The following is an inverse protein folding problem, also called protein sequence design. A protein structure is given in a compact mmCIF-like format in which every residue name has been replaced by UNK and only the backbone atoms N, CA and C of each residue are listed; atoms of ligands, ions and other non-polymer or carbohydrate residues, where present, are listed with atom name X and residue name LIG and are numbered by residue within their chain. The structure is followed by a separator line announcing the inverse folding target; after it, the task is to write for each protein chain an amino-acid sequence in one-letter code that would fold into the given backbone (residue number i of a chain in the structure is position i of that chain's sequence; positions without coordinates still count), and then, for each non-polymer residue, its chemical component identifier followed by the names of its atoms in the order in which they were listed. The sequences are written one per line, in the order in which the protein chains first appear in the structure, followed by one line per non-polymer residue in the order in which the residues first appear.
data_IF_831151462939
#
_entry.id   IF_831151462939
#
_cell.length_a   1.000
_cell.length_b   1.000
_cell.length_c   1.000
_cell.angle_alpha   90.00
_cell.angle_beta   90.00
_cell.angle_gamma   90.00
#
_symmetry.space_group_name_H-M   'P 1'
#
loop_
_entity.id
_entity.type
_entity.pdbx_description
1 polymer ?
#
# COMPACT_ATOMS: atom_id res chain seq x y z
N UNK A 1 -31.19 51.74 10.51
CA UNK A 1 -31.76 50.98 11.07
C UNK A 1 -31.26 50.09 9.32
N UNK A 2 -30.10 49.15 9.19
CA UNK A 2 -30.28 48.64 7.60
C UNK A 2 -29.75 47.47 8.56
N UNK A 3 -30.78 46.06 8.45
CA UNK A 3 -30.36 44.82 8.73
C UNK A 3 -29.59 44.52 7.32
N UNK A 4 -28.07 44.18 7.58
CA UNK A 4 -27.84 43.51 7.01
C UNK A 4 -27.74 41.58 6.93
N UNK A 5 -28.75 40.89 6.37
CA UNK A 5 -28.48 40.12 6.00
C UNK A 5 -27.71 39.61 5.16
N UNK A 6 -26.19 39.00 5.40
CA UNK A 6 -25.30 38.17 4.52
C UNK A 6 -26.38 36.61 5.13
N UNK A 7 -26.72 36.76 4.20
CA UNK A 7 -27.00 35.16 3.41
C UNK A 7 -26.02 34.82 2.64
N UNK A 8 -24.82 34.41 3.69
CA UNK A 8 -23.82 33.50 2.50
C UNK A 8 -24.07 32.12 2.49
N UNK A 9 -24.24 31.48 2.21
CA UNK A 9 -24.32 29.91 2.13
C UNK A 9 -23.27 29.31 2.52
N UNK A 10 -23.43 28.61 3.44
CA UNK A 10 -21.99 28.52 4.13
C UNK A 10 -22.37 26.73 3.27
N UNK A 11 -20.92 27.12 2.31
CA UNK A 11 -20.94 25.78 1.69
C UNK A 11 -21.15 24.51 2.21
N UNK A 12 -21.66 23.31 1.77
CA UNK A 12 -21.88 22.86 2.70
C UNK A 12 -20.70 21.61 2.09
N UNK A 13 -19.65 21.06 3.24
CA UNK A 13 -19.00 20.30 3.35
C UNK A 13 -19.64 18.99 3.61
N UNK A 14 -19.22 18.50 2.22
CA UNK A 14 -19.99 17.12 2.28
C UNK A 14 -19.16 15.97 1.59
N UNK A 15 -19.46 14.74 2.36
CA UNK A 15 -18.64 13.13 1.99
C UNK A 15 -19.03 12.69 1.23
N UNK A 16 -18.58 11.70 0.06
CA UNK A 16 -19.14 10.97 -0.36
C UNK A 16 -17.92 9.94 -1.36
N UNK A 17 -18.16 8.67 -2.26
CA UNK A 17 -17.57 8.00 -2.88
C UNK A 17 -17.01 8.69 -4.13
N UNK A 18 -15.74 8.77 -4.65
CA UNK A 18 -15.21 9.81 -5.13
C UNK A 18 -15.36 9.45 -6.47
N UNK A 19 -15.53 10.50 -7.37
CA UNK A 19 -15.90 10.41 -8.72
C UNK A 19 -14.70 10.38 -9.76
N UNK A 20 -13.87 10.05 -10.69
CA UNK A 20 -13.12 9.62 -11.46
C UNK A 20 -12.43 11.14 -11.84
N UNK A 21 -13.30 12.42 -11.55
CA UNK A 21 -12.76 13.71 -11.90
C UNK A 21 -11.79 14.12 -10.70
N UNK A 22 -12.90 13.87 -9.72
CA UNK A 22 -11.91 13.80 -7.84
C UNK A 22 -10.80 13.32 -8.05
N UNK A 23 -10.18 12.09 -8.54
CA UNK A 23 -9.16 11.48 -8.45
C UNK A 23 -8.69 12.00 -9.24
N UNK A 24 -8.61 12.49 -10.56
CA UNK A 24 -7.99 13.54 -11.44
C UNK A 24 -7.55 14.57 -10.96
N UNK A 25 -8.37 15.43 -10.14
CA UNK A 25 -7.87 16.89 -9.34
C UNK A 25 -7.04 16.79 -8.07
N UNK A 26 -6.62 15.48 -7.26
CA UNK A 26 -6.40 14.96 -6.52
C UNK A 26 -4.90 14.42 -6.90
N UNK A 27 -5.24 13.94 -7.94
CA UNK A 27 -3.51 13.20 -8.35
C UNK A 27 -2.65 14.37 -9.00
N UNK A 28 -2.97 15.45 -9.57
CA UNK A 28 -2.33 16.43 -10.14
C UNK A 28 -1.91 17.71 -8.89
N UNK A 29 -2.19 17.38 -7.86
CA UNK A 29 -2.07 17.97 -6.54
C UNK A 29 -1.22 17.66 -5.95
N UNK A 30 -1.35 16.15 -5.45
CA UNK A 30 -0.29 15.32 -5.51
C UNK A 30 0.56 15.03 -5.64
N UNK A 31 0.72 15.33 -7.07
CA UNK A 31 1.99 15.06 -8.49
C UNK A 31 2.22 13.42 -8.24
N UNK A 32 1.18 12.42 -8.32
CA UNK A 32 0.94 11.23 -8.92
C UNK A 32 1.72 10.69 -9.56
N UNK A 33 2.59 9.58 -9.70
CA UNK A 33 3.16 9.30 -10.73
C UNK A 33 1.63 8.33 -11.40
N UNK A 34 2.14 7.83 -12.85
CA UNK A 34 1.21 7.00 -13.26
C UNK A 34 0.76 5.83 -12.42
N UNK A 35 1.23 5.36 -11.76
CA UNK A 35 0.88 3.83 -10.66
C UNK A 35 0.28 4.22 -9.88
N UNK A 36 0.48 5.37 -9.65
CA UNK A 36 -0.09 6.10 -8.18
C UNK A 36 -1.55 6.43 -8.26
N UNK A 37 -1.42 7.26 -9.91
CA UNK A 37 -2.76 7.35 -10.37
C UNK A 37 -3.69 6.67 -10.43
N UNK A 38 -3.55 5.10 -10.87
CA UNK A 38 -3.87 3.56 -11.61
C UNK A 38 -4.64 3.33 -9.91
N UNK A 39 -3.56 2.97 -9.28
CA UNK A 39 -3.93 2.40 -7.93
C UNK A 39 -5.16 3.10 -7.54
N UNK A 40 -5.05 4.42 -7.33
CA UNK A 40 -6.19 5.24 -6.92
C UNK A 40 -7.86 4.97 -7.38
N UNK A 41 -7.53 5.16 -8.95
CA UNK A 41 -8.77 4.76 -9.66
C UNK A 41 -8.89 3.20 -9.36
N UNK A 42 -8.33 2.11 -9.28
CA UNK A 42 -8.82 0.50 -9.08
C UNK A 42 -9.82 1.17 -7.70
N UNK A 43 -8.74 1.71 -6.80
CA UNK A 43 -9.94 1.91 -5.33
C UNK A 43 -11.20 2.38 -6.01
N UNK A 44 -11.21 3.68 -6.26
CA UNK A 44 -12.64 4.12 -6.75
C UNK A 44 -13.44 3.34 -7.50
N UNK A 45 -13.10 2.63 -8.63
CA UNK A 45 -13.83 1.62 -8.77
C UNK A 45 -14.64 0.59 -8.36
N UNK A 46 -13.95 0.40 -7.34
CA UNK A 46 -14.53 -0.26 -6.20
C UNK A 46 -15.55 0.18 -5.62
N UNK A 47 -15.21 1.53 -5.06
CA UNK A 47 -16.20 2.51 -4.24
C UNK A 47 -15.24 2.14 -2.59
N UNK A 48 -14.02 2.33 -2.82
CA UNK A 48 -12.83 2.26 -1.99
C UNK A 48 -12.59 3.61 -1.53
N UNK A 49 -12.60 4.98 -2.26
CA UNK A 49 -12.02 6.04 -1.78
C UNK A 49 -13.11 6.80 -1.80
N UNK A 50 -12.91 8.20 -0.75
CA UNK A 50 -13.76 8.84 -0.50
C UNK A 50 -13.51 9.90 -0.78
N UNK A 51 -14.33 10.97 -0.90
CA UNK A 51 -13.87 12.41 -1.40
C UNK A 51 -14.36 13.54 -0.56
N UNK A 52 -13.88 14.33 0.10
CA UNK A 52 -14.36 15.76 0.57
C UNK A 52 -14.86 16.94 -0.39
N UNK A 53 -15.87 17.31 -0.69
CA UNK A 53 -16.13 18.57 -1.58
C UNK A 53 -16.46 19.79 -0.41
N UNK A 54 -16.07 20.59 -1.12
CA UNK A 54 -16.38 22.21 -0.51
C UNK A 54 -17.09 23.07 -1.81
N UNK A 55 -18.50 23.41 -2.22
CA UNK A 55 -18.46 23.75 -3.37
C UNK A 55 -18.95 23.54 -4.86
N UNK A 56 -18.52 21.92 -4.82
CA UNK A 56 -18.39 20.91 -5.56
C UNK A 56 -16.82 20.90 -5.90
N UNK A 57 -15.72 21.21 -5.33
CA UNK A 57 -14.30 21.11 -5.66
C UNK A 57 -14.06 20.19 -4.32
N UNK A 58 -12.89 19.28 -5.00
CA UNK A 58 -12.53 18.15 -3.97
C UNK A 58 -11.75 18.89 -3.01
N UNK A 59 -11.63 18.84 -1.88
CA UNK A 59 -10.88 19.15 -0.96
C UNK A 59 -10.17 18.31 0.38
N UNK A 60 -10.43 17.12 0.35
CA UNK A 60 -9.65 15.82 0.90
C UNK A 60 -10.58 14.15 0.26
N UNK A 61 -9.11 13.65 0.54
CA UNK A 61 -9.22 12.19 -0.35
C UNK A 61 -9.39 11.13 1.35
N UNK A 62 -10.02 10.18 1.38
CA UNK A 62 -9.43 8.77 1.88
C UNK A 62 -9.26 7.61 1.13
N UNK A 63 -8.62 7.28 0.93
CA UNK A 63 -7.86 6.06 -0.37
C UNK A 63 -7.97 4.64 0.66
N UNK A 64 -9.09 3.85 0.83
CA UNK A 64 -9.48 2.69 1.80
C UNK A 64 -9.43 1.57 1.12
N UNK A 65 -8.82 0.55 1.78
CA UNK A 65 -8.89 -1.04 0.81
C UNK A 65 -9.91 -1.74 1.98
N UNK A 66 -10.78 -2.45 1.36
CA UNK A 66 -11.45 -3.21 2.23
C UNK A 66 -11.40 -4.74 2.08
N UNK A 67 -11.19 -5.12 2.98
CA UNK A 67 -11.14 -7.12 3.06
C UNK A 67 -12.42 -7.49 4.02
N UNK A 68 -12.36 -9.01 4.11
CA UNK A 68 -13.46 -9.48 5.01
C UNK A 68 -13.17 -9.11 6.69
N UNK A 69 -11.87 -9.15 7.12
CA UNK A 69 -11.46 -8.44 8.26
C UNK A 69 -10.96 -7.54 8.79
N UNK A 70 -10.84 -6.57 7.82
CA UNK A 70 -10.04 -5.17 7.62
C UNK A 70 -10.54 -4.07 6.82
N UNK A 71 -10.50 -2.88 7.66
CA UNK A 71 -10.54 -1.81 6.56
C UNK A 71 -9.57 -1.08 6.73
N UNK A 72 -8.49 -0.62 5.76
CA UNK A 72 -7.20 -0.28 5.92
C UNK A 72 -6.54 0.95 5.31
N UNK A 73 -7.12 2.39 5.89
CA UNK A 73 -6.67 3.79 5.22
C UNK A 73 -5.47 3.67 4.73
N UNK A 74 -5.09 3.28 3.72
CA UNK A 74 -3.44 3.46 3.06
C UNK A 74 -3.41 5.13 2.34
N UNK A 75 -4.43 5.93 2.59
CA UNK A 75 -4.34 7.65 2.01
C UNK A 75 -5.22 8.82 2.97
N UNK A 76 -5.13 9.09 3.44
CA UNK A 76 -5.97 10.09 4.10
C UNK A 76 -4.96 11.80 3.72
N UNK A 77 -5.92 12.41 2.94
CA UNK A 77 -5.23 14.22 2.31
C UNK A 77 -6.20 14.83 2.84
N UNK A 78 -5.97 16.01 3.07
CA UNK A 78 -6.53 17.45 3.63
C UNK A 78 -6.08 18.51 3.25
N UNK A 79 -6.24 19.13 1.89
CA UNK A 79 -5.95 20.41 1.67
C UNK A 79 -5.53 21.30 2.69
N UNK A 80 -4.26 21.85 2.76
CA UNK A 80 -3.75 22.72 3.72
C UNK A 80 -4.66 23.61 4.48
N UNK A 81 -5.60 24.59 3.65
CA UNK A 81 -6.85 25.36 3.70
C UNK A 81 -7.38 24.90 4.54
N UNK A 82 -7.94 23.49 4.69
CA UNK A 82 -9.04 23.16 5.31
C UNK A 82 -8.79 21.91 6.39
N UNK A 83 -7.27 21.94 6.40
CA UNK A 83 -6.99 21.06 7.68
C UNK A 83 -7.50 21.90 9.24
N UNK A 84 -7.64 21.06 10.20
CA UNK A 84 -8.14 21.53 11.48
C UNK A 84 -9.99 21.87 11.27
N UNK A 85 -10.45 21.78 10.35
CA UNK A 85 -11.95 21.90 10.06
C UNK A 85 -12.50 20.55 9.98
N UNK A 86 -12.53 19.98 10.91
CA UNK A 86 -12.93 18.26 10.86
C UNK A 86 -13.23 17.42 9.68
N UNK A 87 -12.24 17.84 8.35
CA UNK A 87 -12.75 16.95 7.20
C UNK A 87 -12.36 16.09 7.40
N UNK A 88 -10.52 16.04 7.88
CA UNK A 88 -9.86 14.68 8.15
C UNK A 88 -11.17 13.33 8.59
N UNK A 89 -11.84 14.09 10.02
CA UNK A 89 -12.58 13.38 10.31
C UNK A 89 -13.54 12.72 10.01
N UNK A 90 -14.66 13.31 9.50
CA UNK A 90 -15.64 13.15 8.23
C UNK A 90 -14.71 12.01 7.20
N UNK A 91 -13.94 12.06 6.63
CA UNK A 91 -13.33 11.36 5.82
C UNK A 91 -13.43 9.56 6.37
N UNK A 92 -12.75 9.76 7.95
CA UNK A 92 -12.63 8.68 8.32
C UNK A 92 -14.06 7.79 9.11
N UNK A 93 -14.67 8.65 9.06
CA UNK A 93 -15.87 9.06 9.70
C UNK A 93 -16.71 7.71 8.88
N UNK A 94 -16.69 8.10 7.07
CA UNK A 94 -17.42 7.55 6.24
C UNK A 94 -16.62 6.56 5.63
N UNK A 95 -15.05 6.41 5.68
CA UNK A 95 -14.28 5.42 5.00
C UNK A 95 -14.59 3.75 6.02
N UNK A 96 -14.88 4.51 7.45
CA UNK A 96 -15.02 3.17 8.72
C UNK A 96 -16.51 3.01 9.34
N UNK A 97 -17.56 3.15 8.27
CA UNK A 97 -19.27 3.66 8.28
C UNK A 97 -19.53 2.17 8.74
N UNK A 98 -18.88 1.28 8.18
CA UNK A 98 -19.22 -1.02 7.97
C UNK A 98 -18.30 -1.27 8.70
N UNK A 99 -17.44 -0.65 9.34
CA UNK A 99 -16.66 -1.47 10.01
C UNK A 99 -16.55 -1.71 11.78
N UNK A 100 -17.78 -1.68 12.53
CA UNK A 100 -18.09 -2.00 13.53
C UNK A 100 -17.20 -3.22 13.78
N UNK A 101 -17.88 -4.45 13.23
CA UNK A 101 -17.52 -5.56 13.37
C UNK A 101 -15.56 -6.35 12.83
N UNK A 102 -14.88 -5.62 12.38
CA UNK A 102 -13.65 -5.85 11.38
C UNK A 102 -12.32 -4.82 12.30
N UNK A 103 -11.39 -5.39 11.83
CA UNK A 103 -10.12 -4.33 12.20
C UNK A 103 -10.25 -3.21 11.63
N UNK A 104 -9.61 -2.19 12.51
CA UNK A 104 -9.13 -0.81 11.22
C UNK A 104 -7.75 -0.15 11.79
N UNK A 105 -7.32 0.15 10.04
CA UNK A 105 -5.82 -0.03 10.27
C UNK A 105 -5.45 1.24 9.79
N UNK A 106 -4.81 2.19 9.93
CA UNK A 106 -4.08 3.22 8.98
C UNK A 106 -2.68 3.28 8.77
N UNK A 107 -2.21 3.66 8.02
CA UNK A 107 -0.98 4.42 7.16
C UNK A 107 -0.80 5.48 7.96
N UNK A 108 0.32 6.10 8.40
CA UNK A 108 0.28 7.47 8.85
C UNK A 108 1.65 8.09 8.62
N UNK A 109 2.30 9.51 8.76
CA UNK A 109 3.30 10.03 8.12
C UNK A 109 4.04 10.36 9.63
N UNK A 110 4.99 9.28 10.02
CA UNK A 110 5.38 9.81 11.89
C UNK A 110 5.69 11.55 12.07
N UNK A 111 5.73 12.15 10.59
CA UNK A 111 5.84 13.79 10.66
C UNK A 111 4.41 14.39 11.35
N UNK A 112 3.38 13.88 10.91
CA UNK A 112 2.12 14.46 10.52
C UNK A 112 1.60 14.15 12.31
N UNK A 113 1.34 14.66 13.05
CA UNK A 113 0.87 14.43 14.71
C UNK A 113 -0.61 14.50 14.46
N UNK A 114 -1.25 15.28 13.82
CA UNK A 114 -2.96 16.16 13.50
C UNK A 114 -3.27 14.20 13.06
N UNK A 115 -2.54 13.84 12.27
CA UNK A 115 -3.28 12.20 11.55
C UNK A 115 -3.30 11.22 12.50
N UNK A 116 -2.06 11.06 13.61
CA UNK A 116 -2.49 10.25 14.80
C UNK A 116 -3.47 10.37 15.72
N UNK A 117 -3.40 11.74 16.72
CA UNK A 117 -4.09 12.19 17.18
C UNK A 117 -6.15 11.63 16.27
N UNK A 118 -5.98 11.87 15.01
CA UNK A 118 -7.11 11.76 14.53
C UNK A 118 -7.52 9.86 14.76
N UNK A 119 -6.28 9.22 13.96
CA UNK A 119 -6.62 8.17 14.58
C UNK A 119 -6.69 7.55 16.21
N UNK A 120 -5.95 8.22 16.70
CA UNK A 120 -6.16 7.44 18.47
C UNK A 120 -7.64 7.99 18.97
N UNK A 121 -7.84 8.65 17.96
CA UNK A 121 -9.41 9.26 18.52
C UNK A 121 -10.53 8.30 18.08
N UNK A 122 -9.82 7.41 17.15
CA UNK A 122 -11.18 6.27 16.30
C UNK A 122 -10.28 5.06 17.11
N UNK A 123 -9.90 4.95 18.30
CA UNK A 123 -9.07 3.54 19.02
C UNK A 123 -8.36 3.14 18.14
N UNK A 124 -7.33 3.40 16.95
CA UNK A 124 -6.46 3.16 15.83
C UNK A 124 -5.05 3.43 17.31
N UNK A 125 -4.73 2.32 17.58
CA UNK A 125 -3.35 2.63 18.52
C UNK A 125 -1.81 2.36 17.27
N UNK A 126 -0.80 2.85 17.45
CA UNK A 126 0.35 2.47 16.58
C UNK A 126 0.66 1.02 16.77
N UNK A 127 0.64 0.84 15.81
CA UNK A 127 1.19 -1.05 15.67
C UNK A 127 2.56 -1.54 15.37
N UNK A 128 2.89 -1.01 14.10
CA UNK A 128 3.92 -0.89 13.34
C UNK A 128 4.58 -0.14 12.54
N UNK A 129 5.66 0.03 12.55
CA UNK A 129 6.54 1.34 11.39
C UNK A 129 6.68 0.49 10.20
N UNK A 130 6.75 1.69 9.22
CA UNK A 130 7.07 0.90 7.89
C UNK A 130 8.06 2.03 7.51
N UNK A 131 9.22 0.95 6.84
CA UNK A 131 10.80 1.83 6.62
C UNK A 131 10.70 1.63 4.90
N UNK A 132 10.71 2.28 4.27
CA UNK A 132 11.12 2.35 2.87
C UNK A 132 12.88 2.17 2.57
N UNK A 133 13.38 0.96 2.02
CA UNK A 133 14.72 1.26 1.55
C UNK A 133 14.56 1.36 -0.10
N UNK A 134 15.43 1.70 -0.54
CA UNK A 134 15.81 2.28 -1.97
C UNK A 134 17.12 2.29 -2.07
N UNK A 135 17.56 2.10 -3.53
CA UNK A 135 19.07 1.86 -3.82
C UNK A 135 19.47 1.05 -4.82
N UNK A 136 20.68 1.35 -5.42
CA UNK A 136 21.21 0.53 -6.79
C UNK A 136 20.57 -1.00 -6.52
N UNK A 137 20.54 -1.89 -7.75
CA UNK A 137 20.47 -3.28 -7.33
C UNK A 137 21.60 -3.89 -7.47
N UNK A 138 22.26 -4.48 -6.72
CA UNK A 138 23.72 -5.31 -6.53
C UNK A 138 23.96 -5.50 -7.95
N UNK A 139 25.44 -5.79 -7.95
CA UNK A 139 25.75 -6.92 -9.13
C UNK A 139 25.50 -8.25 -9.47
N UNK A 140 25.52 -9.02 -10.42
CA UNK A 140 24.46 -10.53 -10.42
C UNK A 140 25.97 -11.49 -9.94
N UNK A 141 27.37 -11.55 -9.47
CA UNK A 141 27.58 -12.19 -8.34
C UNK A 141 27.44 -11.84 -6.82
N UNK A 142 26.71 -10.48 -6.56
CA UNK A 142 26.29 -10.41 -4.83
C UNK A 142 24.56 -11.19 -5.05
N UNK A 143 24.18 -11.42 -6.00
CA UNK A 143 23.08 -11.21 -6.46
C UNK A 143 22.89 -12.98 -6.15
N UNK A 144 24.09 -13.48 -6.68
CA UNK A 144 24.22 -15.16 -6.49
C UNK A 144 24.37 -15.65 -5.74
N UNK A 145 25.32 -14.86 -4.88
CA UNK A 145 25.61 -15.21 -3.41
C UNK A 145 24.46 -15.07 -2.38
N UNK A 146 23.61 -14.02 -2.38
CA UNK A 146 22.12 -14.14 -1.98
C UNK A 146 21.43 -14.63 -1.71
N UNK A 147 21.51 -15.56 -3.69
CA UNK A 147 20.51 -16.77 -3.85
C UNK A 147 21.10 -17.94 -3.29
N UNK A 148 22.31 -17.97 -3.00
CA UNK A 148 22.75 -19.36 -2.86
C UNK A 148 22.45 -19.82 -0.93
N UNK A 149 21.17 -20.04 -1.37
CA UNK A 149 20.48 -20.66 0.19
C UNK A 149 20.49 -22.17 0.32
N UNK A 150 20.16 -22.74 0.80
CA UNK A 150 20.00 -24.34 1.27
C UNK A 150 18.73 -24.69 0.56
N UNK A 151 17.86 -24.10 0.11
CA UNK A 151 16.58 -24.07 -0.21
C UNK A 151 16.47 -24.07 -1.93
N UNK A 152 15.52 -25.35 -2.24
CA UNK A 152 15.66 -25.32 -3.58
C UNK A 152 13.94 -24.90 -4.20
N UNK A 153 13.55 -24.07 -4.34
CA UNK A 153 12.31 -23.51 -4.63
C UNK A 153 12.03 -23.92 -6.59
N UNK A 154 10.75 -24.74 -6.42
CA UNK A 154 10.27 -24.39 -7.97
C UNK A 154 9.58 -22.97 -7.83
N UNK A 155 9.70 -22.44 -9.24
CA UNK A 155 9.57 -20.93 -9.14
C UNK A 155 8.43 -20.63 -10.53
N UNK A 156 7.31 -20.50 -10.38
CA UNK A 156 6.32 -20.43 -11.46
C UNK A 156 5.71 -18.98 -11.03
N UNK A 157 5.04 -18.53 -12.82
CA UNK A 157 4.62 -17.07 -12.53
C UNK A 157 3.43 -17.16 -11.89
N UNK A 158 2.95 -16.34 -11.07
CA UNK A 158 1.78 -15.79 -10.44
C UNK A 158 0.38 -16.00 -11.53
N UNK A 159 -0.65 -16.86 -10.82
CA UNK A 159 -1.46 -17.09 -11.52
C UNK A 159 -2.67 -16.77 -10.24
N UNK A 160 -3.22 -15.48 -10.19
CA UNK A 160 -4.17 -14.96 -9.40
C UNK A 160 -4.93 -16.04 -8.79
N UNK A 161 -5.88 -17.07 -10.42
CA UNK A 161 -7.03 -17.77 -9.99
C UNK A 161 -6.37 -19.19 -9.64
N UNK A 162 -5.08 -19.88 -10.31
CA UNK A 162 -4.65 -20.49 -9.77
C UNK A 162 -4.02 -20.80 -8.44
N UNK A 163 -3.70 -20.14 -7.96
CA UNK A 163 -3.23 -19.86 -7.05
C UNK A 163 -3.72 -19.34 -5.53
N UNK A 164 -4.87 -18.51 -5.98
CA UNK A 164 -5.73 -18.10 -4.97
C UNK A 164 -5.27 -18.44 -3.08
N UNK A 165 -5.89 -19.97 -3.23
CA UNK A 165 -5.82 -20.56 -2.36
C UNK A 165 -4.70 -20.30 -1.23
N UNK A 166 -3.68 -20.69 -2.15
CA UNK A 166 -2.37 -20.98 -1.03
C UNK A 166 -1.84 -19.06 -1.04
N UNK A 167 -2.00 -18.38 -1.40
CA UNK A 167 -1.76 -16.82 -1.66
C UNK A 167 -2.67 -16.24 -0.12
N UNK A 168 -3.78 -16.36 -0.26
CA UNK A 168 -4.81 -16.56 0.86
C UNK A 168 -4.26 -16.99 2.39
N UNK A 169 -3.95 -17.55 2.34
CA UNK A 169 -3.12 -18.92 3.32
C UNK A 169 -2.17 -18.10 4.02
N UNK A 170 -1.05 -17.50 2.69
CA UNK A 170 0.10 -16.91 3.16
C UNK A 170 -0.30 -15.41 4.03
N UNK A 171 -1.16 -14.67 3.10
CA UNK A 171 -1.67 -13.18 3.55
C UNK A 171 -2.20 -13.58 4.64
N UNK A 172 -2.66 -14.32 5.40
CA UNK A 172 -3.17 -14.53 6.79
C UNK A 172 -2.47 -14.94 7.54
N UNK A 173 -1.67 -15.94 7.25
CA UNK A 173 -0.41 -16.03 7.86
C UNK A 173 0.62 -14.74 8.27
N UNK A 174 0.86 -14.45 7.36
CA UNK A 174 2.07 -12.93 7.52
C UNK A 174 1.58 -11.49 7.91
N UNK A 175 0.44 -11.59 7.47
CA UNK A 175 -0.34 -9.98 7.87
C UNK A 175 -1.32 -9.98 8.47
N UNK A 176 -2.15 -11.47 8.65
CA UNK A 176 -3.31 -11.65 9.66
C UNK A 176 -5.30 -11.49 8.71
N UNK A 177 -4.98 -10.99 7.41
CA UNK A 177 -5.80 -10.45 6.60
C UNK A 177 -5.47 -11.05 4.71
N UNK A 178 -6.46 -11.54 4.25
CA UNK A 178 -6.39 -11.51 2.78
C UNK A 178 -6.22 -10.52 1.94
N UNK A 179 -5.73 -10.04 0.89
CA UNK A 179 -5.62 -9.11 -0.15
C UNK A 179 -6.81 -9.34 -1.24
N UNK A 180 -7.92 -9.96 -1.08
CA UNK A 180 -8.81 -10.62 -2.15
C UNK A 180 -9.02 -10.03 -3.78
N UNK A 181 -9.38 -9.35 -4.11
CA UNK A 181 -9.13 -9.08 -5.61
C UNK A 181 -7.66 -8.33 -5.94
N UNK A 182 -6.55 -8.04 -5.07
CA UNK A 182 -5.97 -6.85 -5.28
C UNK A 182 -4.63 -7.91 -6.43
N UNK A 183 -4.26 -8.96 -5.63
CA UNK A 183 -3.89 -9.87 -7.00
C UNK A 183 -4.06 -10.06 -8.49
N UNK A 184 -5.66 -9.53 -8.63
CA UNK A 184 -5.54 -9.51 -10.18
C UNK A 184 -5.18 -8.66 -10.68
N UNK A 185 -5.07 -7.14 -9.78
CA UNK A 185 -4.95 -5.98 -10.37
C UNK A 185 -3.63 -5.95 -10.07
N UNK A 186 -2.84 -6.59 -9.10
CA UNK A 186 -1.30 -6.62 -9.13
C UNK A 186 -0.64 -7.23 -10.90
N UNK A 187 -1.26 -8.16 -11.20
CA UNK A 187 -0.85 -9.30 -12.25
C UNK A 187 -0.67 -8.60 -13.21
N UNK A 188 -1.93 -7.37 -13.86
CA UNK A 188 -1.97 -6.50 -14.52
C UNK A 188 -0.81 -5.31 -14.97
N UNK A 189 -0.23 -5.22 -13.82
CA UNK A 189 0.94 -3.81 -14.04
C UNK A 189 2.42 -4.49 -13.73
N UNK A 190 2.39 -5.76 -12.86
CA UNK A 190 3.66 -6.24 -11.95
C UNK A 190 3.73 -7.67 -12.39
N UNK A 191 5.23 -8.33 -12.30
CA UNK A 191 5.91 -9.47 -12.61
C UNK A 191 5.54 -9.91 -10.99
N UNK A 192 4.46 -11.14 -10.80
CA UNK A 192 4.22 -12.14 -9.80
C UNK A 192 4.99 -13.61 -10.37
N UNK A 193 5.39 -13.59 -9.06
CA UNK A 193 6.06 -15.25 -8.98
C UNK A 193 5.17 -15.91 -7.53
N UNK A 194 5.13 -16.88 -7.80
CA UNK A 194 5.09 -18.02 -6.64
C UNK A 194 5.76 -18.85 -6.49
N UNK A 195 6.59 -19.45 -5.48
CA UNK A 195 7.52 -19.92 -4.85
C UNK A 195 6.79 -21.29 -4.20
N UNK A 196 7.03 -22.67 -4.46
CA UNK A 196 6.95 -24.06 -4.07
C UNK A 196 8.17 -24.96 -3.52
N UNK A 197 7.93 -25.11 -2.05
CA UNK A 197 9.29 -26.11 -1.33
C UNK A 197 8.66 -26.85 -1.18
N UNK A 198 9.01 -28.37 -1.82
CA UNK A 198 8.27 -29.69 -1.59
C UNK A 198 6.94 -30.15 -1.56
N UNK A 199 6.26 -29.07 -2.88
CA UNK A 199 5.08 -29.11 -2.93
C UNK A 199 4.25 -28.33 -2.33
N UNK A 200 5.03 -27.58 -1.75
CA UNK A 200 3.49 -26.62 -0.40
C UNK A 200 3.66 -24.81 -1.54
N UNK A 201 3.13 -24.58 -1.40
CA UNK A 201 3.31 -22.47 -1.84
C UNK A 201 4.25 -21.90 -0.70
N UNK A 202 4.93 -21.69 -0.28
CA UNK A 202 5.83 -21.27 0.76
C UNK A 202 5.97 -19.44 0.68
N UNK A 203 5.81 -18.95 -0.72
CA UNK A 203 5.38 -17.66 -0.69
C UNK A 203 5.43 -16.88 -2.10
N UNK A 204 5.22 -15.54 -1.76
CA UNK A 204 5.22 -15.06 -3.83
C UNK A 204 5.91 -13.85 -3.49
N UNK A 205 5.97 -13.19 -4.30
CA UNK A 205 6.79 -12.17 -4.46
C UNK A 205 6.38 -11.15 -5.66
N UNK A 206 6.05 -9.98 -6.00
CA UNK A 206 5.81 -8.94 -7.19
C UNK A 206 7.40 -7.73 -7.62
N UNK A 207 6.70 -7.52 -8.43
CA UNK A 207 8.21 -6.62 -8.80
C UNK A 207 7.67 -5.74 -9.87
N UNK A 208 7.67 -4.91 -9.85
CA UNK A 208 7.11 -3.53 -10.71
C UNK A 208 8.16 -2.86 -11.87
N UNK A 209 7.40 -2.70 -13.13
CA UNK A 209 8.35 -2.17 -14.13
C UNK A 209 9.37 -0.59 -13.61
N UNK A 210 8.82 0.19 -12.53
CA UNK A 210 9.23 1.36 -11.91
C UNK A 210 10.27 1.01 -10.84
N UNK A 211 10.85 -0.37 -10.37
CA UNK A 211 11.79 -1.08 -9.76
C UNK A 211 11.27 -0.81 -8.38
N UNK A 212 10.18 -0.88 -7.89
CA UNK A 212 9.21 -1.37 -6.67
C UNK A 212 9.33 -2.89 -6.47
N UNK A 213 9.82 -3.34 -5.59
CA UNK A 213 9.43 -4.81 -4.85
C UNK A 213 7.96 -5.11 -3.87
N UNK A 214 7.19 -5.47 -4.21
CA UNK A 214 6.38 -6.17 -3.10
C UNK A 214 5.16 -6.10 -3.89
N UNK A 215 3.83 -6.80 -3.32
CA UNK A 215 4.03 -7.40 -1.53
C UNK A 215 4.69 -8.58 -2.19
N UNK A 216 5.06 -8.85 -0.71
CA UNK A 216 5.99 -9.73 -0.37
C UNK A 216 5.56 -10.68 0.41
N UNK A 217 5.42 -11.84 0.36
CA UNK A 217 4.66 -12.66 1.92
C UNK A 217 6.03 -14.04 1.51
N UNK A 218 6.36 -14.70 2.75
CA UNK A 218 7.21 -15.65 2.79
C UNK A 218 6.73 -16.43 4.01
N UNK A 219 5.94 -17.57 4.19
CA UNK A 219 5.47 -18.99 4.80
C UNK A 219 6.82 -18.90 6.52
N UNK A 220 7.85 -18.71 6.63
CA UNK A 220 9.27 -18.94 7.15
C UNK A 220 10.13 -17.46 6.79
N UNK A 221 10.49 -16.59 7.55
CA UNK A 221 11.92 -16.01 7.79
C UNK A 221 13.03 -16.51 7.09
N UNK A 222 13.32 -17.36 7.51
CA UNK A 222 14.20 -18.20 6.60
C UNK A 222 14.46 -18.06 4.85
N UNK A 223 13.57 -18.08 4.28
CA UNK A 223 12.94 -17.79 2.90
C UNK A 223 13.25 -16.81 2.24
N UNK A 224 13.13 -15.33 3.39
CA UNK A 224 13.29 -14.29 2.86
C UNK A 224 14.29 -13.58 2.09
N UNK A 225 15.88 -13.91 2.20
CA UNK A 225 16.60 -13.32 1.60
C UNK A 225 16.67 -14.07 0.27
N UNK A 226 16.83 -15.45 0.12
CA UNK A 226 16.42 -15.88 -1.59
C UNK A 226 15.45 -15.05 -2.25
N UNK A 227 14.26 -15.13 -1.95
CA UNK A 227 13.00 -14.92 -2.71
C UNK A 227 13.46 -13.34 -2.77
N UNK A 228 13.92 -12.33 -1.66
CA UNK A 228 14.30 -11.05 -2.17
C UNK A 228 15.27 -10.88 -3.19
N UNK A 229 16.39 -11.88 -3.27
CA UNK A 229 17.43 -12.07 -4.24
C UNK A 229 16.96 -12.33 -5.82
N UNK A 230 16.01 -12.70 -5.40
CA UNK A 230 15.25 -13.65 -6.97
C UNK A 230 14.20 -12.45 -7.73
N UNK A 231 13.61 -11.26 -6.66
CA UNK A 231 12.94 -10.40 -7.13
C UNK A 231 13.93 -9.38 -7.50
N UNK A 232 14.93 -9.18 -6.77
CA UNK A 232 16.20 -8.16 -7.62
C UNK A 232 16.77 -8.56 -9.00
N UNK A 233 17.18 -10.39 -8.62
CA UNK A 233 17.29 -10.62 -10.65
C UNK A 233 16.00 -10.36 -11.13
N UNK A 234 14.80 -10.64 -10.86
CA UNK A 234 13.69 -10.13 -12.06
C UNK A 234 13.75 -8.72 -12.34
N UNK A 235 13.82 -8.14 -11.55
CA UNK A 235 14.16 -6.66 -12.21
C UNK A 235 15.46 -6.23 -12.95
N UNK A 236 15.96 -6.63 -13.06
CA UNK A 236 17.01 -6.49 -13.80
C UNK A 236 16.76 -7.07 -14.79
N UNK A 237 16.57 -8.33 -15.17
CA UNK A 237 16.27 -9.31 -16.11
C UNK A 237 15.13 -8.42 -17.41
N UNK A 238 14.05 -9.01 -16.18
CA UNK A 238 12.69 -8.24 -16.83
C UNK A 238 12.73 -6.65 -17.50
N UNK A 239 13.10 -5.51 -16.69
CA UNK A 239 12.57 -4.39 -16.65
C UNK A 239 14.55 -3.76 -16.73
N UNK A 240 15.02 -4.24 -17.08
CA UNK A 240 16.45 -3.88 -16.94
C UNK A 240 16.63 -2.86 -15.75
N UNK A 241 16.24 -2.63 -14.84
CA UNK A 241 15.82 -1.54 -13.65
C UNK A 241 17.62 -2.08 -12.99
N UNK A 242 17.82 -0.54 -12.89
CA UNK A 242 19.40 -0.53 -12.23
C UNK A 242 19.10 -0.07 -10.63
N UNK A 243 17.86 0.49 -10.58
CA UNK A 243 17.76 0.93 -9.02
C UNK A 243 16.23 0.12 -8.45
N UNK A 244 16.01 0.28 -7.12
CA UNK A 244 14.63 -0.58 -6.65
C UNK A 244 14.27 0.28 -5.57
N UNK A 245 13.46 0.10 -5.46
CA UNK A 245 12.72 0.44 -3.58
C UNK A 245 11.54 -0.39 -3.07
N UNK A 246 11.48 -0.59 -1.84
CA UNK A 246 10.73 -1.49 -1.24
C UNK A 246 10.03 -0.88 0.09
N UNK A 247 8.95 -1.18 0.49
CA UNK A 247 8.35 -0.86 2.02
C UNK A 247 8.45 -1.95 2.79
N UNK A 248 9.41 -2.12 4.15
CA UNK A 248 9.43 -3.01 5.05
C UNK A 248 8.33 -3.00 6.29
N UNK A 249 7.81 -3.94 6.84
CA UNK A 249 7.97 -3.85 8.12
C UNK A 249 8.63 -3.87 8.92
N UNK A 250 8.58 -2.83 10.35
CA UNK A 250 10.06 -2.69 11.19
C UNK A 250 10.39 -3.82 11.71
N UNK A 251 9.48 -4.58 12.22
CA UNK A 251 9.24 -5.93 13.18
C UNK A 251 9.87 -7.13 12.07
N UNK A 252 10.10 -6.35 10.52
CA UNK A 252 10.70 -7.74 9.78
C UNK A 252 12.15 -7.34 9.39
N UNK A 253 13.31 -7.45 10.93
CA UNK A 253 14.30 -7.49 10.70
C UNK A 253 15.45 -8.27 9.57
N UNK A 254 14.75 -9.06 9.29
CA UNK A 254 15.61 -9.98 8.63
C UNK A 254 16.04 -9.44 7.28
N UNK A 255 14.71 -8.77 6.71
CA UNK A 255 14.61 -8.56 5.10
C UNK A 255 15.14 -7.11 5.35
N UNK A 256 15.14 -6.82 6.58
CA UNK A 256 15.66 -5.13 6.47
C UNK A 256 17.08 -5.11 6.70
N UNK A 257 17.56 -6.21 6.91
CA UNK A 257 19.41 -6.30 7.32
C UNK A 257 19.69 -7.03 5.82
N UNK A 258 18.77 -8.10 5.14
CA UNK A 258 19.50 -7.76 3.81
C UNK A 258 19.12 -7.08 2.97
N UNK A 259 18.38 -5.83 2.91
CA UNK A 259 18.39 -4.96 1.83
C UNK A 259 19.27 -3.67 2.36
N UNK A 260 19.76 -3.59 3.79
CA UNK A 260 21.12 -2.84 3.80
C UNK A 260 22.32 -3.49 3.28
N UNK A 261 22.56 -5.23 3.31
CA UNK A 261 23.55 -5.67 3.07
C UNK A 261 23.42 -5.89 1.65
N UNK A 262 22.94 -5.71 0.48
CA UNK A 262 22.49 -5.48 -0.53
C UNK A 262 22.63 -3.66 -0.74
N UNK A 263 23.01 -2.73 -0.20
CA UNK A 263 23.88 -2.00 -0.57
C UNK A 263 22.18 -1.07 -0.56
N UNK A 264 21.22 -1.16 0.03
CA UNK A 264 20.06 -0.39 -0.39
C UNK A 264 20.14 0.59 1.38
N UNK A 265 19.38 2.16 0.59
CA UNK A 265 19.45 2.63 2.09
C UNK A 265 18.04 2.87 2.46
N UNK A 266 17.77 3.65 4.02
CA UNK A 266 16.77 3.81 4.77
C UNK A 266 16.29 5.11 3.94
N UNK A 267 15.05 5.45 3.26
CA UNK A 267 14.75 6.72 2.85
C UNK A 267 13.38 7.34 3.79
N UNK A 268 13.76 8.43 3.90
CA UNK A 268 12.49 8.92 4.71
C UNK A 268 10.86 9.52 3.64
#
# INVERSE_FOLDING_TARGET
MRCWRCCGSVAELSVAVALPDDLRAIARRREYDDAGFRIASEFADRGTVWAARDDGEVVGIAVMHASEDERYVGELFVEPSYRSQGVGGKLLDAAFADADDVGRAMLLDPNEPAGFALAMRRGIAPTDSIVRFAGAIPREEELAKMAAGSYRFQVEPLDPLAHAFGIDALDRLTRGTQRGGDQRFFTQFATGHVFFLDGDLVAYAYVWPDGRIGPLACAAQAYLVQIFAYALVTLQRRYQASWCTMLVPGANVRIARAALRAGLNIQQ
#
